data_IF_299654721992
#
_entry.id   IF_299654721992
#
_cell.length_a   1.000
_cell.length_b   1.000
_cell.length_c   1.000
_cell.angle_alpha   90.00
_cell.angle_beta   90.00
_cell.angle_gamma   90.00
#
_symmetry.space_group_name_H-M   'P 1'
#
loop_
_entity.id
_entity.type
_entity.pdbx_description
1 polymer ?
#
# COMPACT_ATOMS: atom_id res chain seq x y z
N UNK A 1 87.83 -3.59 24.17
CA UNK A 1 86.89 -5.06 23.94
C UNK A 1 85.65 -4.11 24.65
N UNK A 2 84.68 -3.58 23.33
CA UNK A 2 83.30 -3.37 23.52
C UNK A 2 82.42 -4.03 23.33
N UNK A 3 81.28 -4.07 24.38
CA UNK A 3 80.66 -5.04 23.76
C UNK A 3 79.06 -4.95 23.07
N UNK A 4 79.22 -5.01 22.02
CA UNK A 4 77.73 -4.95 20.88
C UNK A 4 76.37 -5.82 21.92
N UNK A 5 75.69 -4.76 21.91
CA UNK A 5 74.45 -5.30 22.72
C UNK A 5 73.58 -5.34 21.45
N UNK A 6 72.75 -6.57 21.28
CA UNK A 6 71.88 -6.92 20.60
C UNK A 6 70.56 -5.97 20.65
N UNK A 7 69.80 -5.27 20.32
CA UNK A 7 68.61 -5.05 20.33
C UNK A 7 67.41 -5.68 19.22
N UNK A 8 66.55 -5.93 19.80
CA UNK A 8 65.70 -7.17 19.32
C UNK A 8 64.68 -6.03 18.71
N UNK A 9 64.60 -6.24 17.14
CA UNK A 9 63.47 -5.47 16.86
C UNK A 9 62.11 -6.83 17.21
N UNK A 10 60.85 -6.54 17.57
CA UNK A 10 59.55 -6.83 18.15
C UNK A 10 58.77 -6.61 16.64
N UNK A 11 58.38 -7.19 15.95
CA UNK A 11 57.64 -7.10 14.69
C UNK A 11 56.43 -7.75 15.40
N UNK A 12 55.27 -6.66 15.65
CA UNK A 12 53.60 -6.31 15.74
C UNK A 12 53.03 -6.51 14.43
N UNK A 13 52.41 -7.87 14.05
CA UNK A 13 51.75 -8.15 13.04
C UNK A 13 50.17 -7.44 13.40
N UNK A 14 49.79 -6.90 12.84
CA UNK A 14 48.22 -6.32 13.66
C UNK A 14 47.44 -7.25 12.31
N UNK A 15 46.92 -7.97 12.65
CA UNK A 15 46.17 -8.72 11.71
C UNK A 15 44.67 -7.38 11.63
N UNK A 16 44.59 -7.15 10.52
CA UNK A 16 43.86 -6.76 10.54
C UNK A 16 41.89 -7.49 10.08
N UNK A 17 41.17 -7.94 10.59
CA UNK A 17 39.64 -8.15 10.22
C UNK A 17 39.15 -7.24 9.73
N UNK A 18 39.43 -7.62 8.51
CA UNK A 18 38.47 -6.74 7.37
C UNK A 18 36.84 -7.58 8.17
N UNK A 19 36.17 -6.60 8.41
CA UNK A 19 34.15 -6.51 8.66
C UNK A 19 33.90 -6.36 6.88
N UNK A 20 33.95 -7.39 6.21
CA UNK A 20 33.16 -6.85 5.06
C UNK A 20 31.53 -6.89 6.05
N UNK A 21 31.42 -5.69 5.35
CA UNK A 21 30.37 -5.34 5.86
C UNK A 21 30.08 -5.96 4.15
N UNK A 22 28.81 -6.77 4.27
CA UNK A 22 27.64 -6.99 2.85
C UNK A 22 26.70 -5.60 3.03
N UNK A 23 27.45 -4.82 1.76
CA UNK A 23 26.38 -3.46 1.36
C UNK A 23 25.09 -4.31 0.91
N UNK A 24 24.18 -4.46 1.59
CA UNK A 24 23.14 -4.73 1.11
C UNK A 24 22.47 -4.13 0.06
N UNK A 25 22.37 -3.73 -1.38
CA UNK A 25 21.67 -3.25 -2.97
C UNK A 25 20.50 -2.09 -2.13
N UNK A 26 21.13 -1.08 -2.47
CA UNK A 26 19.51 -0.56 -2.19
C UNK A 26 18.30 -1.04 -3.09
N UNK A 27 16.96 -1.36 -2.26
CA UNK A 27 15.79 -1.98 -2.75
C UNK A 27 16.32 -3.15 -3.25
N UNK A 28 17.10 -4.07 -2.44
CA UNK A 28 17.14 -5.43 -2.57
C UNK A 28 15.92 -5.95 -1.88
N UNK A 29 14.30 -6.00 -1.95
CA UNK A 29 13.31 -6.33 -1.02
C UNK A 29 12.91 -7.69 -1.78
N UNK A 30 13.00 -8.75 -1.09
CA UNK A 30 12.02 -10.04 -1.42
C UNK A 30 11.08 -10.12 -1.12
N UNK A 31 10.16 -10.83 -1.16
CA UNK A 31 8.87 -11.49 -0.63
C UNK A 31 9.06 -12.59 0.56
N UNK A 32 8.53 -12.40 1.52
CA UNK A 32 8.53 -13.10 2.57
C UNK A 32 7.73 -14.46 2.49
N UNK A 33 8.02 -15.86 3.24
CA UNK A 33 6.92 -16.55 3.04
C UNK A 33 5.34 -16.36 3.08
N UNK A 34 5.35 -15.82 4.02
CA UNK A 34 3.40 -15.05 3.66
C UNK A 34 2.79 -14.74 2.26
N UNK A 35 4.17 -14.39 1.63
CA UNK A 35 3.92 -13.82 0.03
C UNK A 35 3.93 -15.03 -0.89
N UNK A 36 4.05 -16.33 -0.58
CA UNK A 36 4.28 -17.68 -1.29
C UNK A 36 2.72 -18.59 -1.11
N UNK A 37 3.08 -19.35 -2.27
CA UNK A 37 1.63 -20.54 -2.35
C UNK A 37 2.31 -21.35 -1.20
N UNK A 38 1.48 -21.52 -0.28
CA UNK A 38 1.78 -23.10 0.52
C UNK A 38 0.84 -24.12 0.12
N UNK A 39 0.99 -25.43 0.50
CA UNK A 39 0.52 -26.44 0.28
C UNK A 39 -0.52 -26.63 1.30
N UNK A 40 -2.01 -27.35 1.70
CA UNK A 40 -2.68 -26.88 2.29
C UNK A 40 -3.37 -25.53 2.97
N UNK A 41 -2.91 -24.21 2.45
CA UNK A 41 -3.90 -23.17 2.39
C UNK A 41 -4.51 -22.91 1.45
N UNK A 42 -6.25 -23.28 1.52
CA UNK A 42 -7.44 -23.16 0.47
C UNK A 42 -6.51 -21.26 0.09
N UNK A 43 -6.99 -22.05 -1.41
CA UNK A 43 -7.17 -20.88 -2.11
C UNK A 43 -8.37 -19.38 -2.75
N UNK A 44 -8.23 -18.92 -2.50
CA UNK A 44 -9.59 -17.90 -2.79
C UNK A 44 -9.64 -17.88 -4.23
N UNK A 45 -10.36 -17.23 -4.70
CA UNK A 45 -11.08 -17.32 -6.56
C UNK A 45 -10.39 -15.75 -6.75
N UNK A 46 -10.48 -15.25 -8.05
CA UNK A 46 -9.94 -14.13 -8.70
C UNK A 46 -11.01 -13.98 -9.99
N UNK A 47 -12.04 -13.02 -9.61
CA UNK A 47 -12.58 -12.81 -10.94
C UNK A 47 -12.46 -11.22 -11.65
N UNK A 48 -12.54 -11.14 -12.87
CA UNK A 48 -12.16 -9.82 -13.44
C UNK A 48 -13.17 -9.44 -14.14
N UNK A 49 -13.63 -8.07 -14.22
CA UNK A 49 -14.61 -7.31 -14.53
C UNK A 49 -14.27 -6.09 -15.35
N UNK A 50 -15.16 -5.38 -16.05
CA UNK A 50 -14.61 -4.37 -16.67
C UNK A 50 -16.07 -3.07 -16.56
N UNK A 51 -15.56 -1.74 -15.96
CA UNK A 51 -16.66 -1.03 -15.63
C UNK A 51 -16.15 0.36 -16.56
N UNK A 52 -17.81 0.97 -16.70
CA UNK A 52 -17.92 2.54 -17.52
C UNK A 52 -18.29 3.12 -16.27
N UNK A 53 -17.29 4.44 -15.94
CA UNK A 53 -17.68 5.05 -14.75
C UNK A 53 -18.60 6.47 -15.09
N UNK A 54 -19.64 6.40 -14.62
CA UNK A 54 -20.27 7.93 -14.90
C UNK A 54 -19.88 9.04 -14.06
N UNK A 55 -19.06 8.83 -12.69
CA UNK A 55 -18.74 9.50 -12.13
C UNK A 55 -17.24 10.16 -12.06
N UNK A 56 -16.53 9.62 -13.80
CA UNK A 56 -15.94 9.83 -14.14
C UNK A 56 -16.12 9.94 -15.75
N UNK A 57 -16.66 10.60 -16.11
CA UNK A 57 -17.29 10.16 -17.54
C UNK A 57 -16.16 10.10 -18.40
N UNK A 58 -16.68 8.84 -19.82
CA UNK A 58 -15.81 9.12 -20.53
C UNK A 58 -14.84 7.71 -20.30
N UNK A 59 -14.11 7.52 -19.08
CA UNK A 59 -13.56 6.41 -18.43
C UNK A 59 -14.21 5.00 -18.34
N UNK A 60 -12.98 4.12 -19.29
CA UNK A 60 -13.44 2.94 -18.56
C UNK A 60 -12.18 1.93 -18.45
N UNK A 61 -12.69 1.12 -17.22
CA UNK A 61 -11.52 0.34 -16.40
C UNK A 61 -11.95 -1.13 -16.45
N UNK A 62 -10.66 -2.14 -15.94
CA UNK A 62 -10.40 -3.32 -15.11
C UNK A 62 -10.67 -3.03 -14.02
N UNK A 63 -11.24 -3.81 -13.40
CA UNK A 63 -11.42 -4.05 -11.71
C UNK A 63 -11.16 -5.91 -11.78
N UNK A 64 -10.64 -6.17 -9.82
CA UNK A 64 -10.69 -7.52 -9.80
C UNK A 64 -11.52 -7.42 -8.73
N UNK A 65 -12.67 -9.04 -8.63
CA UNK A 65 -12.81 -8.93 -6.78
C UNK A 65 -11.98 -10.53 -6.45
N UNK A 66 -11.30 -10.47 -5.49
CA UNK A 66 -10.78 -11.79 -4.76
C UNK A 66 -11.56 -11.98 -3.52
N UNK A 67 -12.02 -13.77 -4.03
CA UNK A 67 -12.83 -13.85 -2.84
C UNK A 67 -12.23 -14.99 -1.89
N UNK A 68 -11.86 -14.97 -0.38
CA UNK A 68 -11.30 -16.13 0.27
C UNK A 68 -12.43 -17.28 0.53
N UNK A 69 -11.48 -18.44 0.40
CA UNK A 69 -12.23 -19.51 0.59
C UNK A 69 -12.70 -19.71 1.83
N UNK A 70 -12.84 -19.31 2.81
CA UNK A 70 -13.45 -18.84 3.87
C UNK A 70 -14.53 -18.07 3.96
N UNK A 71 -14.82 -17.46 3.04
CA UNK A 71 -16.16 -16.85 2.62
C UNK A 71 -17.65 -17.32 2.62
N UNK A 72 -18.29 -17.13 3.81
CA UNK A 72 -19.32 -17.34 3.50
C UNK A 72 -21.27 -16.78 3.64
N UNK A 73 -21.55 -16.57 2.64
CA UNK A 73 -23.29 -15.76 2.59
C UNK A 73 -23.55 -15.74 3.93
N UNK A 74 -23.39 -16.34 4.64
CA UNK A 74 -24.14 -16.48 6.12
C UNK A 74 -23.54 -14.92 6.70
N UNK A 75 -22.12 -14.88 6.29
CA UNK A 75 -21.48 -13.34 7.89
C UNK A 75 -20.86 -12.91 6.58
N UNK A 76 -21.31 -11.51 6.83
CA UNK A 76 -20.61 -10.34 5.56
C UNK A 76 -18.70 -10.46 6.11
N UNK A 77 -18.44 -10.35 5.03
CA UNK A 77 -17.00 -10.07 5.03
C UNK A 77 -16.38 -8.74 5.01
N UNK A 78 -15.01 -8.19 5.54
CA UNK A 78 -14.20 -7.54 5.72
C UNK A 78 -13.88 -7.33 3.95
N UNK A 79 -13.45 -5.68 3.69
CA UNK A 79 -13.70 -5.22 2.66
C UNK A 79 -12.19 -4.72 2.84
N UNK A 80 -10.95 -4.99 1.36
CA UNK A 80 -9.97 -4.20 1.38
C UNK A 80 -9.93 -3.82 -0.35
N UNK A 81 -9.71 -2.72 -0.16
CA UNK A 81 -9.87 -1.90 -1.93
C UNK A 81 -8.41 -1.47 -2.17
N UNK A 82 -7.73 -1.88 -3.00
CA UNK A 82 -6.64 -1.62 -3.73
C UNK A 82 -6.50 -0.87 -5.12
N UNK A 83 -6.38 0.21 -4.97
CA UNK A 83 -5.72 1.56 -6.56
C UNK A 83 -4.65 0.83 -7.60
N UNK A 84 -4.54 1.13 -8.47
CA UNK A 84 -3.81 0.37 -9.48
C UNK A 84 -3.64 -1.37 -9.35
N UNK A 85 -5.17 -1.64 -9.34
CA UNK A 85 -5.14 -3.27 -9.09
C UNK A 85 -4.60 -4.27 -9.96
N UNK A 86 -4.16 -4.44 -10.90
CA UNK A 86 -3.61 -5.07 -12.13
C UNK A 86 -1.62 -4.94 -11.08
N UNK A 87 -1.35 -4.38 -10.52
CA UNK A 87 -0.20 -4.80 -9.91
C UNK A 87 0.23 -5.62 -8.70
N UNK A 88 -1.56 -5.79 -8.47
CA UNK A 88 -1.77 -6.78 -6.71
C UNK A 88 -2.14 -8.20 -6.85
N UNK A 89 -2.68 -8.43 -7.92
CA UNK A 89 -3.52 -9.74 -8.38
C UNK A 89 -2.80 -10.69 -8.97
N UNK A 90 -1.95 -10.63 -9.12
CA UNK A 90 -1.14 -11.76 -9.62
C UNK A 90 -0.44 -12.59 -8.12
N UNK A 91 -0.36 -14.37 -8.39
CA UNK A 91 0.43 -15.06 -7.72
C UNK A 91 1.90 -14.96 -7.60
N UNK A 92 2.38 -14.46 -8.39
CA UNK A 92 3.79 -14.62 -8.85
C UNK A 92 4.50 -13.47 -9.30
N UNK A 93 4.27 -12.16 -9.22
CA UNK A 93 4.09 -11.18 -9.43
C UNK A 93 4.58 -9.97 -8.50
N UNK A 94 3.91 -8.60 -8.39
CA UNK A 94 4.76 -8.14 -7.37
C UNK A 94 3.89 -8.05 -6.13
N UNK A 95 2.73 -7.39 -5.65
CA UNK A 95 2.59 -7.75 -4.28
C UNK A 95 1.85 -8.78 -3.73
N UNK A 96 1.70 -9.78 -5.09
CA UNK A 96 0.74 -11.28 -4.63
C UNK A 96 -0.19 -10.91 -3.63
N UNK A 97 -0.77 -10.24 -3.39
CA UNK A 97 -1.83 -9.92 -1.93
C UNK A 97 -2.97 -10.98 -2.18
N UNK A 98 -3.62 -12.03 -3.36
CA UNK A 98 -3.91 -13.15 -3.29
C UNK A 98 -3.21 -14.40 -2.27
N UNK A 99 -2.01 -14.24 -2.60
CA UNK A 99 -1.20 -15.55 -1.49
C UNK A 99 -1.17 -14.93 0.07
N UNK A 100 -0.61 -13.90 0.32
CA UNK A 100 -1.01 -13.22 1.29
C UNK A 100 -2.37 -13.40 2.17
N UNK A 101 -3.50 -12.92 1.09
CA UNK A 101 -4.77 -12.98 1.96
C UNK A 101 -4.89 -14.52 2.23
N UNK A 102 -4.47 -15.17 1.52
CA UNK A 102 -4.90 -16.99 1.51
C UNK A 102 -4.20 -17.25 3.00
N UNK A 103 -2.77 -16.81 2.83
CA UNK A 103 -1.88 -17.44 4.44
C UNK A 103 -2.19 -16.80 5.49
N UNK A 104 -2.83 -15.40 5.62
CA UNK A 104 -3.09 -14.49 6.57
C UNK A 104 -4.48 -14.99 7.02
N UNK A 105 -5.60 -15.39 6.49
CA UNK A 105 -7.16 -15.07 6.49
C UNK A 105 -6.57 -17.16 7.12
N UNK A 106 -6.16 -17.94 6.93
CA UNK A 106 -5.82 -19.32 7.05
C UNK A 106 -4.94 -19.62 8.35
N UNK A 107 -3.94 -18.33 8.77
CA UNK A 107 -3.70 -18.59 10.60
C UNK A 107 -4.20 -17.37 11.14
N UNK A 108 -6.00 -16.78 10.54
CA UNK A 108 -6.83 -16.25 11.54
C UNK A 108 -5.55 -14.29 11.93
N UNK A 109 -4.73 -14.03 11.35
CA UNK A 109 -3.80 -13.15 11.53
C UNK A 109 -4.39 -11.96 10.48
N UNK A 110 -5.43 -12.28 9.94
CA UNK A 110 -6.62 -11.01 9.70
C UNK A 110 -8.11 -11.53 9.51
N UNK A 111 -8.91 -10.77 9.42
CA UNK A 111 -10.18 -11.49 9.39
C UNK A 111 -10.92 -12.09 7.57
N UNK A 112 -11.79 -12.60 7.47
CA UNK A 112 -12.59 -13.24 5.84
C UNK A 112 -12.30 -11.70 5.15
N UNK A 113 -11.79 -11.52 4.17
CA UNK A 113 -11.68 -10.48 3.59
C UNK A 113 -11.95 -10.19 2.34
N UNK A 114 -12.94 -10.21 1.86
CA UNK A 114 -12.85 -9.80 0.18
C UNK A 114 -11.89 -8.64 -0.60
N UNK A 115 -11.01 -8.73 -1.16
CA UNK A 115 -10.23 -8.13 -1.94
C UNK A 115 -10.85 -7.18 -3.04
N UNK A 116 -10.88 -6.23 -3.68
CA UNK A 116 -11.21 -4.97 -4.51
C UNK A 116 -10.12 -4.72 -5.36
N UNK A 117 -9.73 -4.95 -6.53
CA UNK A 117 -8.45 -4.39 -7.32
C UNK A 117 -8.80 -3.40 -8.25
N UNK A 118 -8.90 -2.14 -8.39
CA UNK A 118 -9.17 -0.95 -9.40
C UNK A 118 -8.37 -0.84 -10.42
N UNK A 119 -8.02 -0.45 -11.22
CA UNK A 119 -7.39 -0.10 -12.17
C UNK A 119 -7.94 1.54 -12.27
N UNK A 120 -6.69 2.21 -12.78
CA UNK A 120 -7.50 3.83 -12.76
C UNK A 120 -7.96 3.72 -14.02
N UNK A 121 -8.82 4.76 -14.41
CA UNK A 121 -9.90 5.16 -15.87
C UNK A 121 -9.09 5.43 -16.79
N UNK A 122 -9.21 4.68 -17.78
CA UNK A 122 -8.80 5.44 -19.20
C UNK A 122 -9.34 5.65 -20.08
N UNK A 123 -9.77 6.83 -20.73
CA UNK A 123 -10.30 7.36 -21.94
C UNK A 123 -10.02 6.66 -22.98
N UNK A 124 -10.75 5.83 -23.62
CA UNK A 124 -10.13 5.23 -25.00
C UNK A 124 -9.76 6.18 -26.46
N UNK A 125 -9.16 6.05 -27.14
CA UNK A 125 -8.57 6.96 -28.18
C UNK A 125 -10.06 6.43 -28.85
N UNK A 126 -10.83 8.06 -30.09
CA UNK A 126 -11.55 8.57 -30.43
C UNK A 126 -11.21 7.77 -31.74
N UNK A 127 -10.14 7.98 -32.05
CA UNK A 127 -9.80 7.30 -33.63
C UNK A 127 -8.54 6.30 -33.71
N UNK A 128 -7.94 5.71 -34.85
CA UNK A 128 -7.13 5.08 -34.60
C UNK A 128 -5.38 6.42 -34.84
N UNK A 129 -6.00 7.22 -35.19
CA UNK A 129 -4.72 8.38 -34.91
C UNK A 129 -4.55 9.28 -33.49
N UNK A 130 -5.29 8.64 -32.48
CA UNK A 130 -5.43 9.21 -31.28
C UNK A 130 -4.53 7.99 -30.21
N UNK A 131 -4.35 8.67 -29.26
CA UNK A 131 -3.75 7.59 -27.69
C UNK A 131 -5.13 8.03 -27.08
N UNK A 132 -4.83 6.42 -26.48
CA UNK A 132 -6.14 6.88 -25.10
C UNK A 132 -5.21 7.87 -24.09
N UNK A 133 -6.42 8.39 -23.09
CA UNK A 133 -5.54 9.15 -22.24
C UNK A 133 -5.63 8.63 -20.81
N UNK A 134 -4.86 8.37 -20.21
CA UNK A 134 -5.08 7.49 -18.72
C UNK A 134 -5.67 9.00 -18.25
N UNK A 135 -6.52 8.62 -17.01
CA UNK A 135 -6.91 9.46 -16.06
C UNK A 135 -6.75 9.08 -14.58
N UNK A 136 -5.42 8.61 -14.46
CA UNK A 136 -4.97 8.10 -12.75
C UNK A 136 -4.69 9.08 -12.01
N UNK A 137 -3.90 10.03 -12.58
CA UNK A 137 -3.08 11.36 -11.88
C UNK A 137 -4.49 12.65 -11.57
N UNK A 138 -5.34 12.54 -12.32
CA UNK A 138 -7.05 13.01 -12.29
C UNK A 138 -7.40 12.53 -10.82
N UNK A 139 -7.88 11.31 -10.95
CA UNK A 139 -9.08 10.47 -10.24
C UNK A 139 -8.29 9.85 -8.68
N UNK A 140 -6.37 10.12 -9.18
CA UNK A 140 -6.13 9.83 -7.41
C UNK A 140 -5.36 10.97 -6.75
N UNK A 141 -4.64 11.33 -7.90
CA UNK A 141 -3.89 12.83 -6.75
C UNK A 141 -4.71 14.23 -6.75
N UNK A 142 -5.69 13.94 -7.03
CA UNK A 142 -7.14 14.73 -6.88
C UNK A 142 -7.85 15.04 -5.06
N UNK A 143 -7.49 16.06 -4.35
CA UNK A 143 -7.82 16.51 -2.89
C UNK A 143 -9.51 16.56 -3.02
N UNK A 144 -10.22 15.54 -3.09
CA UNK A 144 -11.95 15.42 -3.17
C UNK A 144 -12.31 14.26 -2.75
N UNK A 145 -13.49 13.91 -2.40
CA UNK A 145 -14.48 12.86 -2.05
C UNK A 145 -14.64 12.20 -3.68
N UNK A 146 -14.69 12.83 -4.78
CA UNK A 146 -15.10 12.42 -6.31
C UNK A 146 -14.57 10.75 -6.03
N UNK A 147 -13.40 10.45 -5.75
CA UNK A 147 -12.96 8.90 -6.13
C UNK A 147 -13.76 7.86 -4.97
N UNK A 148 -14.00 8.32 -3.47
CA UNK A 148 -14.27 7.74 -2.92
C UNK A 148 -15.98 7.29 -2.89
N UNK A 149 -16.75 8.88 -3.70
CA UNK A 149 -18.03 8.52 -4.13
C UNK A 149 -18.05 7.40 -5.31
N UNK A 150 -16.99 7.29 -6.04
CA UNK A 150 -17.03 6.43 -7.35
C UNK A 150 -17.13 5.08 -6.43
N UNK A 151 -16.17 4.85 -5.54
CA UNK A 151 -15.95 3.32 -5.13
C UNK A 151 -17.65 2.87 -4.44
N UNK A 152 -18.34 3.63 -3.66
CA UNK A 152 -19.25 3.78 -3.02
C UNK A 152 -20.71 3.79 -3.64
N UNK A 153 -20.63 4.69 -4.80
CA UNK A 153 -21.67 4.99 -5.65
C UNK A 153 -21.51 3.47 -6.90
N UNK A 154 -20.86 3.33 -7.38
CA UNK A 154 -20.75 2.46 -8.74
C UNK A 154 -20.11 1.09 -8.44
N UNK A 155 -18.68 1.08 -7.30
CA UNK A 155 -18.01 -0.42 -7.35
C UNK A 155 -18.41 -1.34 -6.39
N UNK A 156 -18.78 -0.48 -5.43
CA UNK A 156 -19.06 -1.89 -4.22
C UNK A 156 -20.61 -1.75 -4.02
N UNK A 157 -21.53 -0.96 -5.03
CA UNK A 157 -22.95 -1.80 -5.00
C UNK A 157 -22.43 -2.99 -5.92
N UNK A 158 -21.90 -2.81 -6.96
CA UNK A 158 -21.56 -3.77 -7.62
C UNK A 158 -21.58 -5.54 -7.73
N UNK A 159 -20.44 -4.74 -6.61
CA UNK A 159 -19.64 -6.11 -5.59
C UNK A 159 -20.79 -6.88 -4.82
N UNK A 160 -21.36 -6.03 -4.06
CA UNK A 160 -22.43 -6.11 -3.14
C UNK A 160 -23.83 -7.04 -3.82
N UNK A 161 -24.15 -7.09 -5.28
CA UNK A 161 -24.53 -7.55 -5.86
C UNK A 161 -24.44 -9.04 -5.49
N UNK A 162 -23.37 -9.67 -5.74
CA UNK A 162 -22.84 -11.43 -5.09
C UNK A 162 -22.05 -11.34 -3.92
N UNK A 163 -21.76 -10.77 -3.27
CA UNK A 163 -20.93 -10.74 -2.09
C UNK A 163 -21.49 -9.85 -0.84
N UNK A 164 -22.10 -10.41 0.01
CA UNK A 164 -21.98 -9.45 1.25
C UNK A 164 -20.69 -9.18 2.16
N UNK A 165 -20.65 -7.65 1.91
CA UNK A 165 -19.76 -7.00 2.65
C UNK A 165 -20.11 -6.39 3.82
N UNK A 166 -18.91 -6.03 4.60
CA UNK A 166 -19.46 -5.56 6.20
C UNK A 166 -20.00 -4.11 6.11
N UNK A 167 -20.62 -3.48 6.39
CA UNK A 167 -21.03 -2.08 6.45
C UNK A 167 -20.10 -1.04 8.06
N UNK A 168 -19.69 -2.23 9.03
CA UNK A 168 -19.12 -1.46 9.69
C UNK A 168 -17.44 -0.86 8.97
N UNK A 169 -17.24 0.47 9.31
CA UNK A 169 -16.15 1.23 8.78
C UNK A 169 -14.86 0.68 9.08
N UNK A 170 -14.69 0.07 10.73
CA UNK A 170 -13.61 -0.66 10.86
C UNK A 170 -13.26 -2.06 10.02
N UNK A 171 -14.49 -2.86 9.67
CA UNK A 171 -14.04 -3.74 8.43
C UNK A 171 -13.82 -3.40 7.36
N UNK A 172 -13.20 -2.04 6.90
CA UNK A 172 -12.89 -1.66 5.91
C UNK A 172 -11.92 -0.49 5.66
N UNK A 173 -10.98 -1.05 4.62
CA UNK A 173 -10.04 -1.20 4.02
C UNK A 173 -9.23 -0.14 2.75
N UNK A 174 -8.40 -0.01 2.56
CA UNK A 174 -7.69 0.91 1.05
C UNK A 174 -6.81 0.81 1.13
N UNK A 175 -6.12 0.64 0.17
CA UNK A 175 -4.12 0.58 0.22
C UNK A 175 -3.91 0.94 -1.62
N UNK A 176 -2.93 1.09 -1.68
CA UNK A 176 -2.28 1.51 -2.82
C UNK A 176 -0.67 1.89 -2.76
N UNK A 177 -0.19 2.21 -3.72
CA UNK A 177 1.29 2.80 -3.88
C UNK A 177 1.47 3.94 -5.03
N UNK A 178 2.28 5.22 -4.22
CA UNK A 178 2.56 6.27 -4.80
C UNK A 178 1.22 7.01 -5.12
N UNK A 179 0.58 7.68 -6.02
CA UNK A 179 -0.71 8.15 -6.36
C UNK A 179 -1.41 6.96 -6.16
N UNK A 180 -1.69 6.39 -6.15
CA UNK A 180 -2.30 4.76 -5.04
C UNK A 180 -2.36 5.12 -3.72
N UNK A 181 -1.58 5.53 -3.39
CA UNK A 181 -1.04 5.56 -1.62
C UNK A 181 -2.00 6.60 -1.43
N UNK A 182 -1.71 7.80 -1.87
CA UNK A 182 -2.52 9.50 -1.78
C UNK A 182 -3.91 8.80 -1.73
N UNK A 183 -4.62 8.62 -2.64
CA UNK A 183 -5.94 7.84 -2.77
C UNK A 183 -6.60 6.94 -2.26
N UNK A 184 -5.38 6.39 -1.40
CA UNK A 184 -6.08 5.39 -0.45
C UNK A 184 -6.44 6.62 0.73
N UNK A 185 -5.87 7.21 0.93
CA UNK A 185 -5.64 8.23 2.32
C UNK A 185 -6.31 9.08 2.05
N UNK A 186 -6.56 9.48 0.88
CA UNK A 186 -7.80 10.68 0.41
C UNK A 186 -9.03 10.02 0.85
N UNK A 187 -9.46 9.03 0.12
CA UNK A 187 -10.92 8.02 0.46
C UNK A 187 -11.32 7.90 1.94
N UNK A 188 -10.07 7.61 2.87
CA UNK A 188 -10.63 7.07 4.18
C UNK A 188 -10.87 8.42 4.86
N UNK A 189 -10.28 9.76 4.27
CA UNK A 189 -9.70 10.94 4.63
C UNK A 189 -11.59 11.47 4.59
N UNK A 190 -12.18 11.43 3.63
CA UNK A 190 -13.22 12.12 2.83
C UNK A 190 -14.58 11.18 3.59
N UNK A 191 -14.67 9.73 3.96
CA UNK A 191 -15.33 9.14 4.13
C UNK A 191 -14.88 8.09 5.10
N UNK A 192 -14.86 8.42 6.24
CA UNK A 192 -14.62 8.02 7.23
C UNK A 192 -15.40 6.81 7.99
N UNK A 193 -16.76 7.29 7.47
CA UNK A 193 -17.80 6.90 8.19
C UNK A 193 -18.01 5.70 6.83
N UNK A 194 -17.22 4.88 5.98
CA UNK A 194 -16.69 3.98 5.08
C UNK A 194 -15.45 3.24 5.64
N UNK A 195 -14.40 4.12 5.52
CA UNK A 195 -13.42 3.65 5.66
C UNK A 195 -12.45 4.06 6.40
N UNK A 196 -11.36 3.35 7.17
CA UNK A 196 -11.06 3.11 8.96
C UNK A 196 -9.59 3.25 8.65
N UNK A 197 -9.23 2.38 7.62
CA UNK A 197 -8.05 1.61 7.66
C UNK A 197 -7.03 1.92 6.17
N UNK A 198 -6.00 2.71 6.52
CA UNK A 198 -5.01 2.38 5.48
C UNK A 198 -4.12 2.21 5.16
N UNK A 199 -3.56 1.66 3.80
CA UNK A 199 -1.91 1.82 3.42
C UNK A 199 -1.66 2.39 2.61
N UNK A 200 -0.45 2.76 2.45
CA UNK A 200 0.28 4.20 1.58
C UNK A 200 1.50 3.56 1.56
N UNK A 201 1.87 2.58 0.74
CA UNK A 201 3.15 2.91 0.18
C UNK A 201 3.64 3.59 -0.76
N UNK A 202 5.18 4.32 -0.92
CA UNK A 202 5.79 4.88 -0.95
C UNK A 202 4.47 6.26 -1.69
N UNK A 203 3.62 7.01 -0.90
CA UNK A 203 2.68 7.62 -1.21
C UNK A 203 2.99 8.72 -1.84
N UNK A 204 2.45 9.61 -2.65
CA UNK A 204 2.42 10.92 -2.89
C UNK A 204 1.90 11.76 -2.19
N UNK A 205 2.50 12.26 -1.05
CA UNK A 205 2.03 13.53 -0.53
C UNK A 205 3.26 14.38 -0.69
N UNK A 206 3.17 14.80 -2.37
CA UNK A 206 3.80 15.61 -2.67
C UNK A 206 2.89 16.89 -3.84
N UNK A 207 3.09 17.80 -4.50
CA UNK A 207 2.26 18.57 -4.91
C UNK A 207 2.36 18.10 -6.78
N UNK A 208 1.90 17.28 -6.69
CA UNK A 208 1.44 16.41 -8.50
C UNK A 208 -0.49 17.55 -8.41
N UNK A 209 -0.87 17.36 -7.09
CA UNK A 209 -2.43 17.96 -7.52
C UNK A 209 -2.98 18.38 -5.83
N UNK A 210 -1.63 19.07 -5.19
CA UNK A 210 -2.09 19.24 -3.56
C UNK A 210 -2.09 18.60 -2.82
N UNK A 211 -1.06 17.27 -3.02
CA UNK A 211 -0.81 16.14 -1.73
C UNK A 211 -0.11 16.68 -0.55
N UNK A 212 0.39 17.65 -1.05
CA UNK A 212 1.62 18.70 0.15
C UNK A 212 0.46 19.17 1.19
N UNK A 213 -0.36 19.30 0.64
CA UNK A 213 -1.19 19.92 1.81
C UNK A 213 -1.95 19.25 2.93
N UNK A 214 -1.62 17.84 2.81
CA UNK A 214 -2.56 16.73 3.99
C UNK A 214 -1.60 16.84 5.41
N UNK A 215 -0.24 17.16 5.49
CA UNK A 215 0.16 17.69 6.63
C UNK A 215 -0.53 18.78 7.55
N UNK A 216 -0.79 19.92 6.62
CA UNK A 216 -1.03 20.91 7.33
C UNK A 216 -2.81 20.37 7.52
N UNK A 217 -3.29 20.00 6.46
CA UNK A 217 -4.56 19.49 6.97
C UNK A 217 -4.96 18.85 8.01
N UNK A 218 -4.21 17.44 8.55
CA UNK A 218 -4.09 16.29 9.02
C UNK A 218 -3.81 17.63 10.80
N UNK A 219 -3.25 18.54 10.61
CA UNK A 219 -2.53 19.00 12.12
C UNK A 219 -4.21 20.11 12.34
N UNK A 220 -4.47 20.64 11.04
CA UNK A 220 -5.35 21.65 11.82
C UNK A 220 -7.57 20.93 11.53
N UNK A 221 -7.54 19.90 11.86
CA UNK A 221 -8.53 19.02 11.69
C UNK A 221 -8.68 18.34 13.22
N UNK A 222 -9.62 18.24 13.56
CA UNK A 222 -10.39 17.40 14.26
C UNK A 222 -10.11 15.77 14.18
N UNK A 223 -8.61 15.02 14.46
CA UNK A 223 -9.10 13.16 14.55
C UNK A 223 -9.99 12.97 14.22
N UNK A 224 -9.81 12.45 12.54
CA UNK A 224 -10.65 11.34 12.37
C UNK A 224 -10.30 9.92 12.76
N UNK A 225 -11.33 8.95 13.10
CA UNK A 225 -11.37 7.13 13.54
C UNK A 225 -10.01 7.09 12.16
N UNK A 226 -8.80 7.20 11.72
CA UNK A 226 -8.15 6.69 11.01
C UNK A 226 -7.66 5.52 11.99
N UNK A 227 -6.62 4.29 10.82
CA UNK A 227 -5.28 3.55 11.43
C UNK A 227 -4.63 4.05 10.21
N UNK A 228 -3.54 4.87 10.18
CA UNK A 228 -2.90 4.67 8.76
C UNK A 228 -1.43 3.77 8.81
N UNK A 229 -1.22 3.10 8.01
CA UNK A 229 -0.06 2.39 7.58
C UNK A 229 0.75 3.38 6.48
N UNK A 230 1.93 3.86 6.73
CA UNK A 230 2.75 4.49 6.01
C UNK A 230 4.18 3.61 5.97
N UNK A 231 4.50 3.23 4.29
CA UNK A 231 5.73 3.25 4.22
C UNK A 231 6.89 4.25 3.27
N UNK A 232 7.87 4.35 3.23
CA UNK A 232 8.65 4.74 2.05
C UNK A 232 9.99 4.24 2.31
N UNK A 233 10.93 5.26 1.35
CA UNK A 233 12.29 4.54 1.41
C UNK A 233 12.97 5.85 0.81
N UNK A 234 14.08 5.58 2.31
CA UNK A 234 14.90 6.76 1.93
C UNK A 234 15.41 7.12 0.50
N UNK A 235 15.98 6.82 -0.37
CA UNK A 235 16.27 6.94 -1.80
C UNK A 235 14.73 6.82 -2.73
N UNK A 236 13.72 7.30 -2.43
CA UNK A 236 12.52 7.54 -3.12
C UNK A 236 12.73 8.81 -4.16
N UNK A 237 12.28 9.12 -4.99
CA UNK A 237 12.34 10.06 -5.79
C UNK A 237 12.07 11.20 -5.28
N UNK A 238 13.08 12.30 -6.27
CA UNK A 238 13.11 13.93 -5.74
C UNK A 238 12.91 14.57 -6.98
N UNK A 239 12.07 15.46 -7.28
CA UNK A 239 11.46 15.61 -8.45
C UNK A 239 10.73 17.22 -8.70
N UNK A 240 10.09 17.91 -9.40
CA UNK A 240 9.85 18.94 -9.99
C UNK A 240 8.36 18.82 -9.01
N UNK A 241 7.75 18.38 -8.38
CA UNK A 241 6.78 17.99 -7.78
C UNK A 241 6.81 17.96 -6.05
N UNK A 242 7.96 17.67 -5.47
CA UNK A 242 8.96 17.44 -4.22
C UNK A 242 9.58 16.26 -4.21
N UNK A 243 9.92 15.95 -2.81
CA UNK A 243 10.53 14.73 -2.37
C UNK A 243 9.73 13.91 -1.79
N UNK A 244 9.00 12.96 -1.77
CA UNK A 244 8.57 11.91 -1.79
C UNK A 244 8.70 11.34 -0.25
N UNK A 245 10.04 11.03 -0.10
CA UNK A 245 10.89 10.68 1.50
C UNK A 245 10.39 11.45 2.30
N UNK A 246 10.35 13.23 2.45
CA UNK A 246 10.30 14.30 2.74
C UNK A 246 8.50 14.48 2.83
N UNK A 247 7.85 14.22 1.98
CA UNK A 247 6.39 14.58 2.21
C UNK A 247 5.58 13.00 2.98
N UNK A 248 6.54 12.21 2.87
CA UNK A 248 5.79 11.08 3.46
C UNK A 248 6.04 11.22 5.23
N UNK A 249 7.52 11.74 5.34
CA UNK A 249 7.66 11.90 6.97
C UNK A 249 6.88 13.01 7.24
N UNK A 250 6.66 14.14 6.59
CA UNK A 250 5.63 15.42 7.39
C UNK A 250 4.50 15.08 7.32
N UNK A 251 3.68 14.25 6.44
CA UNK A 251 2.68 13.79 6.72
C UNK A 251 2.46 12.52 8.01
N UNK A 252 3.73 12.16 8.76
CA UNK A 252 3.89 10.79 9.75
C UNK A 252 4.08 11.99 10.46
N UNK A 253 4.77 12.99 10.67
CA UNK A 253 4.95 13.70 11.90
C UNK A 253 3.50 14.36 11.96
N UNK A 254 2.80 15.27 11.08
CA UNK A 254 1.29 15.43 11.53
C UNK A 254 0.79 14.47 11.65
N UNK A 255 0.34 12.59 11.37
CA UNK A 255 -0.40 11.76 12.53
C UNK A 255 -0.09 11.78 13.90
N UNK A 256 1.31 12.00 14.02
CA UNK A 256 1.85 11.80 15.63
C UNK A 256 1.32 13.03 16.07
N UNK A 257 1.63 14.26 15.65
CA UNK A 257 0.92 15.26 16.61
C UNK A 257 -0.65 15.33 16.38
N UNK A 258 -1.43 14.85 15.90
CA UNK A 258 -2.67 15.28 16.25
C UNK A 258 -3.16 13.70 16.43
N UNK A 259 -2.63 13.05 17.29
CA UNK A 259 -2.30 11.83 18.03
C UNK A 259 -3.43 10.53 17.17
N UNK A 260 -2.86 10.24 15.84
CA UNK A 260 -3.68 9.17 15.14
C UNK A 260 -3.11 7.87 15.56
N UNK A 261 -3.66 6.70 15.17
CA UNK A 261 -3.10 4.99 15.69
C UNK A 261 -2.24 5.20 14.11
N UNK A 262 -0.60 5.39 13.66
CA UNK A 262 -0.11 4.98 12.76
C UNK A 262 1.11 4.63 13.09
N UNK A 263 1.53 3.79 11.68
CA UNK A 263 2.69 3.25 11.70
C UNK A 263 3.39 3.85 10.66
N UNK A 264 4.55 4.11 10.32
CA UNK A 264 5.54 4.76 9.55
C UNK A 264 7.21 3.69 9.05
N UNK A 265 7.47 2.80 8.37
CA UNK A 265 8.43 2.27 8.18
C UNK A 265 9.19 2.61 6.50
N UNK A 266 10.47 3.35 7.18
CA UNK A 266 11.24 3.62 6.47
C UNK A 266 12.04 2.35 6.08
N UNK A 267 12.18 1.77 4.76
CA UNK A 267 13.60 1.72 3.97
C UNK A 267 14.56 2.38 2.94
N UNK A 268 15.51 1.91 2.70
CA UNK A 268 16.09 2.35 2.16
C UNK A 268 16.07 1.94 0.21
N UNK A 269 15.38 2.00 0.12
CA UNK A 269 14.40 1.73 -1.66
C UNK A 269 14.56 3.55 -2.04
N UNK A 270 14.25 3.31 -3.35
CA UNK A 270 13.80 4.11 -4.51
C UNK A 270 11.65 3.78 -4.41
N UNK A 271 11.86 4.67 -5.45
CA UNK A 271 10.37 4.82 -5.92
C UNK A 271 9.69 3.23 -6.66
N UNK A 272 9.75 2.38 -6.26
CA UNK A 272 9.25 0.84 -6.27
C UNK A 272 8.42 0.09 -5.08
N UNK A 273 7.57 -0.76 -5.71
CA UNK A 273 6.67 -1.81 -4.90
C UNK A 273 7.38 -2.57 -4.27
N UNK A 274 8.24 -2.59 -4.31
CA UNK A 274 9.39 -3.81 -3.55
C UNK A 274 9.65 -3.71 -1.91
N UNK A 275 9.85 -3.22 -1.70
CA UNK A 275 9.87 -3.01 -0.13
C UNK A 275 8.55 -3.23 0.50
N UNK A 276 7.33 -2.11 -0.33
CA UNK A 276 6.19 -2.90 -0.02
C UNK A 276 5.41 -3.82 -0.15
N UNK A 277 5.79 -4.44 -1.23
CA UNK A 277 5.76 -5.97 -1.33
C UNK A 277 6.45 -7.23 -0.21
N UNK A 278 7.51 -6.93 0.29
CA UNK A 278 8.28 -7.32 1.10
C UNK A 278 7.47 -7.32 2.77
N UNK A 279 6.89 -6.29 3.29
CA UNK A 279 6.38 -6.08 4.48
C UNK A 279 5.15 -5.95 4.27
N UNK A 280 4.42 -6.34 2.95
CA UNK A 280 2.50 -6.62 3.22
C UNK A 280 2.03 -7.09 4.03
N UNK A 281 2.60 -8.86 4.62
CA UNK A 281 2.05 -9.66 5.33
C UNK A 281 1.91 -8.59 6.93
N UNK A 282 3.28 -8.18 7.01
CA UNK A 282 3.12 -7.22 8.38
C UNK A 282 2.42 -6.09 8.34
N UNK A 283 2.20 -5.46 7.25
CA UNK A 283 0.99 -4.02 7.32
C UNK A 283 -0.19 -4.64 7.62
N UNK A 284 -0.55 -5.33 6.77
CA UNK A 284 -1.62 -6.18 7.12
C UNK A 284 -2.02 -6.70 8.56
N UNK A 285 -1.22 -7.29 9.14
CA UNK A 285 -1.56 -8.24 10.55
C UNK A 285 -1.69 -6.80 11.46
N UNK A 286 -0.97 -5.20 11.59
CA UNK A 286 -0.85 -4.42 11.86
C UNK A 286 -2.10 -3.59 11.20
N UNK A 287 -2.61 -3.78 10.44
CA UNK A 287 -3.91 -3.02 10.23
C UNK A 287 -4.56 -3.43 10.56
N UNK A 288 -5.19 -5.20 11.15
CA UNK A 288 -6.26 -5.65 11.38
C UNK A 288 -6.01 -6.25 12.81
N UNK A 289 -4.88 -5.69 13.61
CA UNK A 289 -4.77 -6.67 15.32
C UNK A 289 -5.72 -6.59 16.03
N UNK A 290 -6.52 -5.40 15.53
CA UNK A 290 -7.59 -5.26 16.75
C UNK A 290 -8.60 -5.63 16.30
N UNK A 291 -8.79 -5.64 15.13
CA UNK A 291 -10.62 -5.94 14.47
C UNK A 291 -10.75 -7.06 14.84
N UNK A 292 -12.01 -6.90 15.95
CA UNK A 292 -12.92 -8.31 16.15
C UNK A 292 -14.55 -8.04 15.11
N UNK A 293 -14.78 -9.00 14.43
CA UNK A 293 -16.17 -9.29 13.58
C UNK A 293 -17.00 -8.95 14.37
N UNK A 294 -18.07 -8.42 14.54
CA UNK A 294 -19.16 -7.98 15.19
C UNK A 294 -20.30 -9.11 14.63
#
# INVERSE_FOLDING_TARGET
>A
MIPLSIRAVTISILVFFGFSSVTRAADDYQPGPDSLTHEGVPRGEMKQFSWKSKIFPGTERQYWVYVPAQYSESKPACLMVFQDGGGYVSRDGGFRVPNVFDNLIHKKEMPVTIGVFINPGVVPAASTNQHSRFNRSFEYDTLSDQYARFLLEEILPEVSKNYRLTSDPEGRAVGGGSSGGICAFTVAWERPDQFRKVISFIGSFVNLRGGHLYPSIVRKTEPKPLKVFLQDGSNDQDIYAGSWFIGNQDLAAALKFAGYDYQFVIGDGGHSGKHGTAILPDALRWLWRDYVAK
#
